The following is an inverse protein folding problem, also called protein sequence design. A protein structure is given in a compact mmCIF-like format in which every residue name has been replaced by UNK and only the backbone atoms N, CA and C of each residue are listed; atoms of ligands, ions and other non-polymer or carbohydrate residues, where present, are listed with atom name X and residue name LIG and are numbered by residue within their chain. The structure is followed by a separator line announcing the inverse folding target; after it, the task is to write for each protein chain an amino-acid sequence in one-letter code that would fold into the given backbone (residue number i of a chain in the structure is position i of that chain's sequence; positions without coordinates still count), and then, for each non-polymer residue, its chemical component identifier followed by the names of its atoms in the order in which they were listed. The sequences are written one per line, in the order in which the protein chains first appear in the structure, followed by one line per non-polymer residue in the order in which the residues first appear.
data_IF_420785885512
#
_entry.id   IF_420785885512
#
_cell.length_a   1.000
_cell.length_b   1.000
_cell.length_c   1.000
_cell.angle_alpha   90.00
_cell.angle_beta   90.00
_cell.angle_gamma   90.00
#
_symmetry.space_group_name_H-M   'P 1'
#
loop_
_entity.id
_entity.type
_entity.pdbx_description
1 polymer ?
#
# COMPACT_ATOMS: atom_id res chain seq x y z
N UNK A 1 1.12 14.43 -14.54
CA UNK A 1 0.61 13.26 -14.58
C UNK A 1 0.98 12.62 -13.22
N UNK A 2 -0.05 11.34 -13.31
CA UNK A 2 0.20 11.03 -11.60
C UNK A 2 0.96 10.42 -11.14
N UNK A 3 2.48 10.33 -12.06
CA UNK A 3 3.91 9.61 -11.51
C UNK A 3 4.69 11.55 -11.85
N UNK A 4 4.13 12.27 -11.23
CA UNK A 4 5.20 13.87 -11.17
C UNK A 4 6.71 13.38 -10.68
N UNK A 5 6.93 12.13 -9.95
CA UNK A 5 7.57 11.97 -8.76
C UNK A 5 8.43 10.87 -10.21
N UNK A 6 9.96 11.12 -9.96
CA UNK A 6 10.93 10.15 -10.74
C UNK A 6 11.06 9.06 -9.51
N UNK A 7 10.45 7.64 -10.31
CA UNK A 7 10.67 6.54 -9.49
C UNK A 7 11.85 6.18 -10.33
N UNK A 8 12.99 6.10 -9.02
CA UNK A 8 14.11 5.34 -9.17
C UNK A 8 14.51 4.57 -9.87
N UNK A 9 15.49 3.50 -10.82
CA UNK A 9 14.94 2.59 -11.29
C UNK A 9 15.46 1.35 -10.28
N UNK A 10 15.98 1.29 -8.88
CA UNK A 10 15.88 0.01 -8.59
C UNK A 10 15.18 0.43 -7.18
N UNK A 11 14.19 1.14 -7.23
CA UNK A 11 13.42 2.02 -6.22
C UNK A 11 12.07 0.33 -5.84
N UNK A 12 12.26 0.22 -4.30
CA UNK A 12 11.13 -1.05 -3.94
C UNK A 12 9.84 -0.90 -4.46
N UNK A 13 9.15 -1.46 -4.44
CA UNK A 13 7.93 -1.37 -5.47
C UNK A 13 6.73 -2.80 -4.82
N UNK A 14 5.65 -2.10 -4.42
CA UNK A 14 4.71 -3.17 -4.24
C UNK A 14 3.14 -2.88 -4.84
N UNK A 15 2.22 -3.30 -5.06
CA UNK A 15 0.99 -2.92 -5.18
C UNK A 15 0.15 -3.84 -4.50
N UNK A 16 -1.09 -3.65 -3.80
CA UNK A 16 -2.24 -4.26 -3.73
C UNK A 16 -3.31 -3.94 -3.68
N UNK A 17 -4.56 -4.87 -3.78
CA UNK A 17 -5.93 -4.25 -4.28
C UNK A 17 -6.72 -4.48 -2.98
N UNK A 18 -8.06 -3.78 -2.73
CA UNK A 18 -9.14 -3.69 -2.22
C UNK A 18 -10.41 -3.79 -2.74
N UNK A 19 -11.24 -4.52 -1.92
CA UNK A 19 -13.03 -4.49 -2.90
C UNK A 19 -13.44 -3.03 -2.50
N UNK A 20 -13.79 -1.99 -3.75
CA UNK A 20 -14.07 -0.64 -3.50
C UNK A 20 -15.31 -0.53 -2.72
N UNK A 21 -15.49 0.25 -1.84
CA UNK A 21 -16.61 -0.20 -0.70
C UNK A 21 -17.59 0.70 -1.48
N UNK A 22 -19.38 -0.30 -1.47
CA UNK A 22 -20.72 0.41 -1.95
C UNK A 22 -20.37 0.51 -3.25
N UNK A 23 -19.41 -0.33 -4.06
CA UNK A 23 -19.82 -0.99 -5.65
C UNK A 23 -20.11 -1.87 -5.84
N UNK A 24 -21.09 -2.13 -6.53
CA UNK A 24 -22.35 -3.26 -6.62
C UNK A 24 -21.65 -4.27 -7.59
N UNK A 25 -20.47 -3.69 -8.53
CA UNK A 25 -19.97 -3.94 -9.62
C UNK A 25 -18.96 -4.66 -9.36
N UNK A 26 -18.74 -5.06 -7.52
CA UNK A 26 -17.14 -5.58 -7.79
C UNK A 26 -16.08 -4.95 -8.15
N UNK A 27 -15.61 -3.80 -8.01
CA UNK A 27 -14.69 -2.30 -9.15
C UNK A 27 -13.69 -2.82 -8.01
N UNK A 28 -12.49 -2.85 -8.24
CA UNK A 28 -11.08 -2.83 -7.08
C UNK A 28 -10.80 -1.76 -6.81
N UNK A 29 -10.39 -1.16 -5.44
CA UNK A 29 -9.11 0.30 -5.40
C UNK A 29 -7.37 -0.38 -5.72
N UNK A 30 -7.27 0.16 -6.26
CA UNK A 30 -5.87 -0.29 -6.59
C UNK A 30 -4.77 0.32 -5.88
N UNK A 31 -4.06 0.45 -5.04
CA UNK A 31 -2.62 1.23 -4.85
C UNK A 31 -1.29 0.94 -4.77
N UNK A 32 -0.27 1.70 -5.85
CA UNK A 32 1.07 1.10 -5.70
C UNK A 32 2.08 1.93 -4.20
N UNK A 33 2.74 1.47 -3.93
CA UNK A 33 3.85 1.91 -3.11
C UNK A 33 5.28 1.89 -3.83
N UNK A 34 6.03 2.96 -3.64
CA UNK A 34 7.24 2.68 -3.96
C UNK A 34 8.15 3.58 -2.83
N UNK A 35 9.82 3.46 -3.20
CA UNK A 35 10.35 4.62 -2.53
C UNK A 35 11.03 5.94 -3.55
N UNK A 36 10.65 7.05 -3.29
CA UNK A 36 11.01 7.71 -4.29
C UNK A 36 12.83 7.86 -3.79
N UNK A 37 13.33 9.19 -4.35
CA UNK A 37 15.00 9.51 -4.48
C UNK A 37 15.40 9.60 -3.01
N UNK A 38 14.65 10.16 -2.30
CA UNK A 38 14.60 10.46 -0.66
C UNK A 38 14.50 9.33 0.50
N UNK A 39 13.92 8.66 -0.30
CA UNK A 39 13.56 7.06 0.52
C UNK A 39 12.45 7.36 0.98
N UNK A 40 11.70 8.32 0.87
CA UNK A 40 10.32 8.31 1.64
C UNK A 40 9.76 7.15 0.19
N UNK A 41 8.32 6.84 1.22
CA UNK A 41 7.28 5.77 0.97
C UNK A 41 6.80 6.84 0.03
N UNK A 42 6.16 6.68 -0.83
CA UNK A 42 5.46 6.83 -1.99
C UNK A 42 3.95 6.24 -2.05
N UNK A 43 2.63 6.61 -1.98
CA UNK A 43 1.57 6.12 -2.89
C UNK A 43 0.95 6.72 -3.55
N UNK A 44 0.38 5.92 -4.99
CA UNK A 44 -0.57 6.21 -6.26
C UNK A 44 -1.33 5.28 -5.92
N UNK A 45 -2.58 5.59 -6.33
CA UNK A 45 -3.70 4.84 -5.91
C UNK A 45 -5.13 5.83 -7.39
N UNK A 46 -5.83 4.47 -7.13
CA UNK A 46 -7.13 4.47 -7.84
C UNK A 46 -8.34 3.73 -7.34
N UNK A 47 -8.85 4.43 -6.64
CA UNK A 47 -10.44 4.68 -5.91
C UNK A 47 -11.68 4.92 -6.38
N UNK A 48 -11.78 5.34 -7.35
CA UNK A 48 -12.81 5.65 -8.24
C UNK A 48 -12.40 5.56 -9.54
N UNK A 49 -13.31 6.06 -10.46
CA UNK A 49 -13.48 6.38 -12.02
C UNK A 49 -12.35 7.75 -12.32
N UNK A 50 -12.16 8.51 -11.41
CA UNK A 50 -11.53 9.88 -12.14
C UNK A 50 -9.97 9.99 -12.00
N UNK A 51 -9.65 8.49 -11.75
CA UNK A 51 -8.28 8.19 -12.95
C UNK A 51 -7.16 7.85 -11.00
N UNK A 52 -6.02 7.87 -11.76
CA UNK A 52 -5.04 8.04 -10.81
C UNK A 52 -4.72 9.33 -9.73
N UNK A 53 -4.54 9.07 -8.76
CA UNK A 53 -4.42 10.02 -7.67
C UNK A 53 -2.91 9.60 -7.09
N UNK A 54 -2.40 10.80 -6.58
CA UNK A 54 -0.91 11.07 -5.59
C UNK A 54 -0.06 11.59 -7.01
N UNK A 55 1.48 10.78 -6.33
CA UNK A 55 2.11 10.34 -5.61
C UNK A 55 1.79 11.69 -3.99
N UNK A 56 1.74 10.49 -3.07
CA UNK A 56 1.47 11.17 -1.77
C UNK A 56 2.41 10.41 -0.61
N UNK A 57 2.61 11.02 0.51
CA UNK A 57 3.10 10.03 1.75
C UNK A 57 2.38 10.24 2.98
N UNK A 58 2.64 9.32 3.80
CA UNK A 58 1.67 9.11 5.11
C UNK A 58 1.92 9.14 6.35
N UNK A 59 2.15 8.98 7.39
CA UNK A 59 2.94 9.04 8.53
C UNK A 59 2.90 7.84 8.79
N UNK A 60 2.34 6.97 8.56
CA UNK A 60 2.40 5.58 9.15
C UNK A 60 3.67 4.96 8.10
N UNK A 61 4.03 5.79 7.11
CA UNK A 61 5.16 5.02 6.04
C UNK A 61 7.02 5.95 7.13
N UNK A 62 6.75 6.47 7.66
CA UNK A 62 8.08 7.53 8.40
C UNK A 62 9.01 6.71 9.18
N UNK A 63 10.36 7.10 8.24
CA UNK A 63 11.46 5.99 9.00
C UNK A 63 11.68 4.84 8.41
N UNK A 64 10.80 4.66 7.56
CA UNK A 64 11.08 3.57 6.07
C UNK A 64 12.58 3.83 5.68
N UNK A 65 13.51 2.45 6.14
CA UNK A 65 15.14 2.24 5.82
C UNK A 65 15.27 2.25 4.24
N UNK A 66 16.40 3.07 3.98
CA UNK A 66 16.64 3.34 2.41
C UNK A 66 16.35 1.85 1.50
N UNK A 67 15.71 1.94 0.46
CA UNK A 67 15.95 0.45 -0.19
C UNK A 67 15.77 -0.42 0.38
N UNK A 68 14.73 -0.70 1.07
CA UNK A 68 13.30 -1.28 1.58
C UNK A 68 12.87 -2.07 1.31
N UNK A 69 13.08 -3.25 0.70
CA UNK A 69 11.98 -4.53 0.08
C UNK A 69 10.30 -3.90 0.78
N UNK A 70 9.08 -3.92 -0.09
CA UNK A 70 7.74 -3.08 0.32
C UNK A 70 6.97 -4.71 -0.40
N UNK A 71 6.42 -5.18 0.91
CA UNK A 71 5.63 -6.82 0.23
C UNK A 71 3.94 -5.52 0.75
N UNK A 72 2.71 -6.00 0.28
CA UNK A 72 1.31 -5.70 0.65
C UNK A 72 0.87 -6.99 -0.15
N UNK A 73 -0.34 -6.88 0.67
CA UNK A 73 -1.57 -8.28 0.96
C UNK A 73 -2.59 -7.45 0.39
N UNK A 74 -2.82 -8.56 -0.57
CA UNK A 74 -4.53 -8.53 -1.51
C UNK A 74 -4.90 -9.57 -0.25
N UNK A 75 -6.09 -9.39 -0.06
CA UNK A 75 -7.35 -10.22 0.77
C UNK A 75 -7.60 -11.35 -0.20
N UNK A 76 -7.68 -12.63 0.26
CA UNK A 76 -7.99 -13.83 -0.18
C UNK A 76 -8.96 -14.35 -0.83
N UNK A 77 -9.15 -14.50 -2.30
CA UNK A 77 -10.74 -14.46 -2.91
C UNK A 77 -10.12 -16.16 -3.96
N UNK A 78 -11.33 -16.41 -4.11
CA UNK A 78 -11.55 -17.66 -4.62
C UNK A 78 -12.72 -17.19 -5.68
N UNK A 79 -12.89 -18.60 -6.88
CA UNK A 79 -13.75 -18.21 -8.01
C UNK A 79 -15.06 -18.54 -7.32
N UNK A 80 -15.44 -18.56 -5.96
CA UNK A 80 -16.61 -19.02 -5.76
C UNK A 80 -16.73 -17.81 -3.93
N UNK A 81 -15.59 -17.71 -3.88
CA UNK A 81 -15.51 -16.69 -2.87
C UNK A 81 -14.82 -14.75 -2.63
N UNK A 82 -15.66 -13.98 -3.10
CA UNK A 82 -15.53 -13.00 -3.84
C UNK A 82 -14.47 -12.46 -2.83
N UNK A 83 -13.52 -11.48 -3.03
CA UNK A 83 -12.70 -10.41 -2.60
C UNK A 83 -13.63 -10.19 -1.37
N UNK A 84 -13.06 -10.08 0.29
CA UNK A 84 -13.67 -9.37 1.23
C UNK A 84 -13.89 -8.45 1.25
N UNK A 85 -14.91 -7.32 1.59
CA UNK A 85 -15.19 -6.00 1.52
C UNK A 85 -13.95 -5.20 2.46
N UNK A 86 -13.67 -6.34 3.79
CA UNK A 86 -12.71 -5.87 4.75
C UNK A 86 -11.32 -5.47 4.54
N UNK A 87 -11.00 -4.15 5.42
CA UNK A 87 -9.37 -4.19 5.04
C UNK A 87 -8.37 -4.59 6.09
N UNK A 88 -9.22 -5.84 6.45
CA UNK A 88 -8.23 -6.51 7.74
C UNK A 88 -6.84 -7.32 6.99
N UNK A 89 -6.37 -7.21 5.73
CA UNK A 89 -5.83 -8.31 5.03
C UNK A 89 -4.90 -6.99 4.11
N UNK A 90 -5.55 -5.82 4.12
CA UNK A 90 -5.03 -3.98 3.48
C UNK A 90 -3.50 -3.94 3.74
N UNK A 91 -2.43 -4.95 4.50
CA UNK A 91 -1.44 -4.93 4.77
C UNK A 91 -0.01 -4.70 4.66
N UNK A 92 0.79 -3.67 4.42
CA UNK A 92 1.65 -3.31 4.13
C UNK A 92 3.49 -3.54 4.77
N UNK A 93 4.44 -4.29 4.32
CA UNK A 93 5.58 -4.59 5.23
C UNK A 93 6.87 -4.24 4.63
N UNK A 94 7.52 -3.15 5.45
CA UNK A 94 8.92 -3.11 5.04
C UNK A 94 9.60 -2.53 6.45
N UNK A 95 10.74 -2.57 5.99
CA UNK A 95 11.81 -2.30 7.41
C UNK A 95 11.97 -0.86 7.62
N UNK A 96 11.99 -0.63 8.78
CA UNK A 96 12.41 0.78 9.51
C UNK A 96 12.90 0.48 10.82
N UNK A 97 14.45 1.71 10.55
CA UNK A 97 15.10 1.45 11.67
C UNK A 97 15.65 -0.02 12.46
N UNK A 98 15.72 -0.55 11.18
CA UNK A 98 16.03 -2.23 11.19
C UNK A 98 14.78 -3.22 11.26
N UNK A 99 13.89 -2.99 11.88
CA UNK A 99 12.61 -3.63 12.43
C UNK A 99 12.02 -3.88 11.51
N UNK A 100 11.02 -5.16 11.17
CA UNK A 100 9.84 -4.80 10.18
C UNK A 100 8.81 -4.89 10.54
N UNK A 101 8.30 -3.23 10.39
CA UNK A 101 7.16 -2.59 10.36
C UNK A 101 5.96 -3.43 9.53
N UNK A 102 4.76 -3.43 10.32
CA UNK A 102 3.75 -3.62 9.87
C UNK A 102 2.95 -2.14 9.32
N UNK A 103 1.70 -1.63 8.34
CA UNK A 103 1.08 -0.66 8.24
C UNK A 103 -0.26 -1.38 7.21
N UNK A 104 -1.58 -0.65 7.68
CA UNK A 104 -2.99 -0.90 6.98
C UNK A 104 -3.22 -0.06 6.73
N UNK A 105 -3.79 -0.25 5.21
CA UNK A 105 -4.84 1.08 5.16
C UNK A 105 -6.37 0.41 5.29
N UNK A 106 -6.87 1.27 6.33
CA UNK A 106 -8.37 0.81 6.85
C UNK A 106 -9.53 1.38 6.05
N UNK A 107 -9.23 1.95 4.69
CA UNK A 107 -9.99 2.10 3.90
C UNK A 107 -10.51 3.69 3.82
N UNK A 108 -10.03 4.27 5.13
CA UNK A 108 -10.00 5.94 4.68
C UNK A 108 -8.26 6.21 5.00
N UNK A 109 -7.29 5.81 5.40
CA UNK A 109 -6.39 6.15 5.27
C UNK A 109 -5.26 5.21 5.99
N UNK A 110 -4.08 5.25 6.46
CA UNK A 110 -3.14 4.33 6.69
C UNK A 110 -2.58 4.66 8.03
N UNK A 111 -2.38 3.82 8.72
CA UNK A 111 -2.53 3.34 10.09
C UNK A 111 -0.81 2.41 10.32
N UNK A 112 0.09 2.78 11.35
CA UNK A 112 1.08 1.73 11.88
C UNK A 112 -0.01 0.92 12.52
N UNK A 113 0.51 -0.51 12.27
CA UNK A 113 0.26 -1.53 13.24
C UNK A 113 0.77 -2.05 14.18
N UNK A 114 1.85 -1.91 14.24
CA UNK A 114 3.02 -2.30 14.89
C UNK A 114 4.19 -2.97 14.06
N UNK A 115 5.48 -3.48 15.11
CA UNK A 115 6.40 -4.18 14.32
C UNK A 115 6.23 -5.91 14.62
N UNK A 116 6.52 -6.47 13.59
CA UNK A 116 6.40 -7.84 13.39
C UNK A 116 7.62 -8.64 14.06
N UNK A 117 7.46 -9.41 15.07
CA UNK A 117 8.74 -10.07 15.48
C UNK A 117 9.09 -11.12 14.91
N UNK A 118 10.42 -11.65 14.74
CA UNK A 118 11.05 -12.31 14.32
C UNK A 118 11.63 -13.15 15.33
N UNK A 119 10.88 -14.42 16.30
CA UNK A 119 11.23 -15.14 17.25
C UNK A 119 12.26 -16.15 16.70
#
# INVERSE_FOLDING_TARGET
GSFSESIPPAAPIAAFSTLRPNDDKSSLNIYILFQDSSATVQVVWQDDDSGWKGPSTFSAFNGADNGTSIACLTASSWFNVPLQANSDMSRCYFQAGGALREVQNNGTGWEVVGYVSVA
#
